data_IF_471588683517
#
_entry.id   IF_471588683517
#
_cell.length_a   1.000
_cell.length_b   1.000
_cell.length_c   1.000
_cell.angle_alpha   90.00
_cell.angle_beta   90.00
_cell.angle_gamma   90.00
#
_symmetry.space_group_name_H-M   'P 1'
#
loop_
_entity.id
_entity.type
_entity.pdbx_description
1 polymer ?
#
# COMPACT_ATOMS: atom_id res chain seq x y z
N UNK A 1 -6.88 -28.71 12.91
CA UNK A 1 -8.32 -28.61 12.57
C UNK A 1 -9.04 -29.55 13.06
N UNK A 2 -10.46 -29.31 13.79
CA UNK A 2 -11.21 -30.80 14.05
C UNK A 2 -11.68 -31.84 13.41
N UNK A 3 -12.17 -32.67 13.48
CA UNK A 3 -13.07 -33.44 12.69
C UNK A 3 -14.12 -32.84 12.30
N UNK A 4 -14.91 -32.20 13.27
CA UNK A 4 -16.12 -31.50 12.98
C UNK A 4 -16.19 -30.69 11.94
N UNK A 5 -15.28 -29.47 12.13
CA UNK A 5 -14.79 -28.93 10.96
C UNK A 5 -14.36 -29.34 9.47
N UNK A 6 -14.12 -30.55 9.45
CA UNK A 6 -13.73 -31.40 8.24
C UNK A 6 -15.06 -31.27 7.70
N UNK A 7 -16.23 -31.88 8.37
CA UNK A 7 -17.14 -32.46 8.12
C UNK A 7 -18.03 -31.33 7.35
N UNK A 8 -17.93 -29.90 7.97
CA UNK A 8 -19.13 -28.90 7.87
C UNK A 8 -18.54 -28.42 6.55
N UNK A 9 -16.93 -28.32 6.22
CA UNK A 9 -16.41 -27.82 5.38
C UNK A 9 -16.98 -28.68 4.09
N UNK A 10 -17.35 -30.30 4.26
CA UNK A 10 -17.76 -30.67 3.08
C UNK A 10 -18.80 -30.42 2.49
N UNK A 11 -19.39 -30.38 3.86
CA UNK A 11 -21.13 -30.16 3.65
C UNK A 11 -21.35 -28.57 2.98
N UNK A 12 -20.55 -27.75 3.32
CA UNK A 12 -20.75 -26.56 2.48
C UNK A 12 -20.31 -26.28 1.04
N UNK A 13 -19.31 -27.10 0.75
CA UNK A 13 -19.03 -27.12 -0.84
C UNK A 13 -20.34 -27.58 -1.63
N UNK A 14 -20.62 -29.05 -0.93
CA UNK A 14 -21.81 -29.43 -1.47
C UNK A 14 -22.84 -28.94 -2.02
N UNK A 15 -23.01 -27.55 -0.60
CA UNK A 15 -24.32 -27.18 -0.42
C UNK A 15 -24.23 -25.83 -2.04
N UNK A 16 -22.61 -25.03 -2.37
CA UNK A 16 -22.30 -24.26 -2.96
C UNK A 16 -22.55 -24.93 -4.30
N UNK A 17 -22.50 -26.20 -4.40
CA UNK A 17 -22.55 -27.02 -5.83
C UNK A 17 -23.81 -27.52 -6.02
N UNK A 18 -24.67 -27.55 -5.27
CA UNK A 18 -26.15 -27.54 -5.48
C UNK A 18 -26.78 -26.06 -5.50
N UNK A 19 -26.22 -25.09 -5.07
CA UNK A 19 -26.87 -23.69 -5.53
C UNK A 19 -26.50 -23.26 -7.02
N UNK A 20 -25.32 -23.47 -7.53
CA UNK A 20 -24.87 -23.69 -8.90
C UNK A 20 -25.55 -24.36 -9.93
N UNK A 21 -26.54 -25.91 -9.09
CA UNK A 21 -27.06 -26.78 -10.15
C UNK A 21 -28.84 -26.28 -9.77
N UNK A 22 -29.08 -25.13 -9.61
CA UNK A 22 -30.70 -24.70 -8.84
C UNK A 22 -31.25 -25.89 -7.76
N UNK A 23 -30.39 -26.51 -7.40
CA UNK A 23 -31.22 -27.42 -6.39
C UNK A 23 -31.35 -27.02 -5.13
N UNK A 24 -30.72 -25.88 -4.64
CA UNK A 24 -30.60 -25.04 -3.60
C UNK A 24 -30.90 -23.80 -3.58
N UNK A 25 -32.25 -23.09 -3.33
CA UNK A 25 -32.47 -21.77 -3.70
C UNK A 25 -30.95 -21.06 -2.52
N UNK A 26 -30.36 -19.64 -3.39
CA UNK A 26 -29.36 -18.95 -3.02
C UNK A 26 -29.68 -18.21 -2.10
N UNK A 27 -29.42 -17.22 -0.96
CA UNK A 27 -29.76 -16.51 -0.37
C UNK A 27 -29.20 -14.98 -1.09
N UNK A 28 -29.78 -14.15 -1.28
CA UNK A 28 -28.93 -12.67 -1.84
C UNK A 28 -29.08 -11.61 -1.14
N UNK A 29 -27.85 -11.09 -0.55
CA UNK A 29 -28.36 -9.97 0.02
C UNK A 29 -27.88 -8.76 -0.48
N UNK A 30 -28.58 -7.96 -1.19
CA UNK A 30 -27.78 -6.50 -1.64
C UNK A 30 -26.60 -5.64 -1.01
N UNK A 31 -27.62 -5.09 0.37
CA UNK A 31 -27.19 -4.21 1.06
C UNK A 31 -25.47 -5.15 1.82
N UNK A 32 -25.54 -6.37 1.82
CA UNK A 32 -24.27 -7.05 2.62
C UNK A 32 -23.29 -7.10 0.73
N UNK A 33 -23.41 -7.22 0.09
CA UNK A 33 -23.04 -6.76 -1.22
C UNK A 33 -21.97 -6.09 -1.47
N UNK A 34 -22.95 -4.32 -1.36
CA UNK A 34 -22.26 -3.14 -1.33
C UNK A 34 -21.40 -2.78 -0.26
N UNK A 35 -22.25 -2.91 1.10
CA UNK A 35 -21.04 -2.90 1.78
C UNK A 35 -19.68 -3.37 1.96
N UNK A 36 -19.57 -5.10 1.38
CA UNK A 36 -18.35 -5.68 1.23
C UNK A 36 -17.38 -5.08 0.31
N UNK A 37 -18.38 -4.86 -1.12
CA UNK A 37 -17.65 -4.07 -2.66
C UNK A 37 -16.91 -2.87 -1.90
N UNK A 38 -17.21 -1.51 -1.43
CA UNK A 38 -16.73 -0.43 -0.93
C UNK A 38 -15.58 -0.84 0.29
N UNK A 39 -15.84 -2.35 0.84
CA UNK A 39 -14.95 -2.57 1.92
C UNK A 39 -13.66 -3.29 0.93
N UNK A 40 -13.85 -3.97 0.12
CA UNK A 40 -12.83 -4.73 -0.65
C UNK A 40 -11.50 -3.60 -1.59
N UNK A 41 -12.76 -2.78 -2.01
CA UNK A 41 -12.19 -1.30 -2.09
C UNK A 41 -10.74 -0.83 -1.67
N UNK A 42 -11.44 -0.48 -0.26
CA UNK A 42 -10.74 0.44 0.36
C UNK A 42 -9.25 -0.76 1.07
N UNK A 43 -9.59 -2.17 1.31
CA UNK A 43 -8.55 -3.30 1.36
C UNK A 43 -7.71 -3.30 0.17
N UNK A 44 -8.00 -2.77 -1.08
CA UNK A 44 -7.18 -3.59 -1.87
C UNK A 44 -6.30 -2.26 -1.79
N UNK A 45 -6.73 -1.06 -2.01
CA UNK A 45 -6.12 0.87 -2.18
C UNK A 45 -5.29 0.75 -0.90
N UNK A 46 -5.60 0.18 -0.06
CA UNK A 46 -4.84 0.30 1.15
C UNK A 46 -3.46 -0.23 1.37
N UNK A 47 -3.60 -1.44 0.84
CA UNK A 47 -2.30 -2.99 0.37
C UNK A 47 -1.08 -2.32 -1.04
N UNK A 48 -2.11 -1.56 -1.96
CA UNK A 48 -1.17 -0.45 -2.61
C UNK A 48 -0.89 0.45 -2.25
N UNK A 49 -1.39 1.02 -1.61
CA UNK A 49 -0.18 2.29 -0.83
C UNK A 49 1.10 1.66 -0.35
N UNK A 50 0.66 0.76 0.57
CA UNK A 50 1.65 0.19 1.47
C UNK A 50 2.72 -0.37 0.93
N UNK A 51 2.78 -0.86 -0.56
CA UNK A 51 3.26 -0.97 -2.00
C UNK A 51 3.70 -0.19 -2.38
N UNK A 52 3.73 1.39 -2.87
CA UNK A 52 4.20 2.45 -3.65
C UNK A 52 4.74 2.98 -2.76
N UNK A 53 4.55 3.21 -1.14
CA UNK A 53 5.06 3.66 -0.47
C UNK A 53 6.38 3.18 0.07
N UNK A 54 6.25 1.90 0.70
CA UNK A 54 8.04 0.95 0.65
C UNK A 54 8.95 1.41 -0.72
N UNK A 55 7.90 1.25 -2.04
CA UNK A 55 9.12 1.18 -3.21
C UNK A 55 9.40 2.71 -2.75
N UNK A 56 8.51 3.83 -3.11
CA UNK A 56 9.35 5.11 -3.01
C UNK A 56 10.78 5.26 -2.30
N UNK A 57 10.54 4.76 -0.35
CA UNK A 57 11.22 4.94 0.42
C UNK A 57 12.40 4.24 -0.28
N UNK A 58 12.35 3.04 -0.65
CA UNK A 58 13.63 2.00 -1.28
C UNK A 58 14.28 2.65 -2.15
N UNK A 59 13.23 3.42 -3.34
CA UNK A 59 14.15 4.54 -4.41
C UNK A 59 14.80 5.38 -3.85
N UNK A 60 14.59 6.34 -2.98
CA UNK A 60 15.39 7.32 -2.02
C UNK A 60 16.26 7.17 -1.33
N UNK A 61 16.56 5.45 -1.27
CA UNK A 61 18.16 5.30 -0.40
C UNK A 61 18.55 4.86 -1.73
N UNK A 62 17.85 4.33 -2.39
CA UNK A 62 19.32 4.07 -3.91
C UNK A 62 20.14 4.77 -4.72
N UNK A 63 18.63 6.28 -4.29
CA UNK A 63 18.75 7.43 -5.27
C UNK A 63 20.07 7.85 -4.31
N UNK A 64 20.30 7.90 -3.47
CA UNK A 64 20.89 8.70 -1.94
C UNK A 64 22.66 8.10 -2.55
N UNK A 65 22.33 6.83 -2.61
CA UNK A 65 23.43 5.89 -2.58
C UNK A 65 23.99 5.90 -3.80
N UNK A 66 23.65 6.21 -4.73
CA UNK A 66 23.91 6.07 -6.47
C UNK A 66 24.67 7.59 -6.31
N UNK A 67 23.78 8.97 -5.51
CA UNK A 67 24.48 10.33 -5.75
C UNK A 67 26.15 9.95 -4.98
N UNK A 68 26.13 9.61 -3.54
CA UNK A 68 27.38 9.22 -3.28
C UNK A 68 28.45 8.77 -4.03
N UNK A 69 28.27 7.08 -4.60
CA UNK A 69 29.24 6.58 -5.84
C UNK A 69 29.42 7.74 -6.96
N UNK A 70 28.41 8.33 -7.38
CA UNK A 70 29.23 9.63 -8.00
C UNK A 70 30.13 11.01 -7.33
N UNK A 71 29.83 11.34 -6.31
CA UNK A 71 30.58 12.10 -5.90
C UNK A 71 31.71 11.59 -5.23
N UNK A 72 31.64 10.33 -4.72
CA UNK A 72 33.01 9.51 -4.84
C UNK A 72 33.93 9.95 -5.89
N UNK A 73 33.69 8.95 -7.06
CA UNK A 73 34.33 9.10 -8.23
C UNK A 73 35.06 10.57 -8.77
N UNK A 74 34.05 11.67 -8.99
CA UNK A 74 34.29 12.91 -8.86
C UNK A 74 35.22 13.56 -8.07
N UNK A 75 35.39 12.97 -7.09
CA UNK A 75 36.47 13.71 -6.13
C UNK A 75 37.55 12.96 -6.34
N UNK A 76 37.98 11.92 -6.84
CA UNK A 76 39.09 11.06 -7.64
C UNK A 76 39.58 11.98 -8.39
N UNK A 77 38.76 12.59 -9.47
CA UNK A 77 39.53 13.21 -10.98
C UNK A 77 40.81 14.40 -10.63
N UNK A 78 39.99 15.31 -8.90
CA UNK A 78 40.95 16.17 -8.56
C UNK A 78 41.95 15.95 -7.45
N UNK A 79 42.39 14.68 -7.33
CA UNK A 79 43.34 14.33 -6.14
C UNK A 79 44.70 14.95 -6.39
N UNK A 80 45.00 15.35 -7.47
CA UNK A 80 46.48 16.15 -8.05
C UNK A 80 46.46 17.25 -7.72
N UNK A 81 45.57 17.91 -8.57
CA UNK A 81 45.88 19.79 -8.38
C UNK A 81 44.38 20.67 -7.15
N UNK A 82 44.96 19.84 -5.99
CA UNK A 82 43.72 20.50 -4.45
C UNK A 82 43.68 21.43 -4.61
N UNK A 83 44.55 22.25 -5.21
CA UNK A 83 44.19 24.02 -4.95
C UNK A 83 42.76 24.90 -6.37
N UNK A 84 42.73 23.86 -7.31
CA UNK A 84 41.56 24.35 -8.33
C UNK A 84 40.38 24.55 -7.82
N UNK A 85 39.77 25.45 -8.33
CA UNK A 85 38.65 25.65 -8.46
C UNK A 85 37.56 24.51 -8.09
N UNK A 86 37.86 23.90 -9.35
CA UNK A 86 37.43 22.67 -9.80
C UNK A 86 37.52 21.37 -8.53
N UNK A 87 38.41 20.89 -7.92
CA UNK A 87 39.01 20.37 -6.83
C UNK A 87 38.13 21.29 -5.71
N UNK A 88 38.27 22.35 -5.33
CA UNK A 88 37.40 22.80 -4.46
C UNK A 88 35.35 22.41 -4.72
N UNK A 89 35.20 22.95 -5.81
CA UNK A 89 33.99 22.46 -6.17
C UNK A 89 33.27 20.82 -5.81
N UNK A 90 34.35 20.04 -6.58
CA UNK A 90 34.49 18.16 -5.99
C UNK A 90 34.40 18.01 -4.65
N UNK A 91 35.20 18.33 -3.90
CA UNK A 91 34.97 18.20 -2.48
C UNK A 91 34.06 18.99 -1.72
N UNK A 92 33.67 19.99 -2.20
CA UNK A 92 32.23 20.38 -1.62
C UNK A 92 30.96 20.02 -2.25
N UNK A 93 30.82 19.48 -3.33
CA UNK A 93 30.02 18.27 -4.00
C UNK A 93 29.72 17.18 -2.46
N UNK A 94 31.21 16.44 -2.95
CA UNK A 94 30.98 15.41 -1.96
C UNK A 94 30.66 15.32 -0.83
N UNK A 95 30.99 16.66 -0.02
CA UNK A 95 30.15 16.96 1.51
C UNK A 95 29.19 17.42 1.71
N UNK A 96 28.73 17.57 0.56
CA UNK A 96 27.03 18.00 0.27
C UNK A 96 26.07 16.79 0.43
N UNK A 97 26.35 15.49 -0.74
CA UNK A 97 26.01 14.31 -0.91
C UNK A 97 26.53 13.47 0.35
N UNK A 98 27.60 13.28 1.01
CA UNK A 98 27.62 12.90 2.08
C UNK A 98 26.57 12.99 3.31
N UNK A 99 25.98 14.36 3.14
CA UNK A 99 25.17 15.16 4.36
C UNK A 99 24.01 14.61 3.92
N UNK A 100 23.56 14.77 2.22
CA UNK A 100 22.19 14.07 1.73
C UNK A 100 22.23 13.00 1.98
N UNK A 101 22.93 12.22 2.40
CA UNK A 101 22.85 10.26 2.57
C UNK A 101 22.49 10.67 4.07
N UNK A 102 22.96 11.24 4.79
CA UNK A 102 22.62 11.18 6.13
C UNK A 102 21.62 11.27 6.68
N UNK A 103 21.27 12.74 5.69
CA UNK A 103 19.84 13.33 5.70
C UNK A 103 18.56 12.32 5.51
N UNK A 104 19.18 11.69 4.00
CA UNK A 104 17.75 10.59 3.70
C UNK A 104 17.80 9.15 5.00
N UNK A 105 18.80 8.71 5.63
CA UNK A 105 18.58 7.67 6.84
C UNK A 105 17.78 8.62 8.04
N UNK A 106 17.87 9.98 8.44
CA UNK A 106 17.47 10.40 9.60
C UNK A 106 16.00 11.13 9.31
N UNK A 107 16.30 11.63 8.17
CA UNK A 107 14.82 12.71 8.35
C UNK A 107 13.82 12.41 7.17
N UNK A 108 14.62 11.13 6.61
CA UNK A 108 13.31 10.90 5.78
C UNK A 108 12.97 9.50 5.82
N UNK A 109 13.97 8.45 6.12
CA UNK A 109 13.38 7.02 6.32
C UNK A 109 12.94 6.23 7.71
N UNK A 110 13.52 6.79 8.46
CA UNK A 110 12.74 7.03 9.58
C UNK A 110 11.40 7.15 10.26
N UNK A 111 11.21 8.85 9.90
CA UNK A 111 10.08 9.54 10.38
C UNK A 111 9.17 8.55 9.07
N UNK A 112 9.30 8.16 8.07
CA UNK A 112 8.40 7.68 6.97
C UNK A 112 7.94 6.57 7.68
N UNK A 113 9.01 5.54 7.65
CA UNK A 113 8.43 4.66 8.54
C UNK A 113 7.61 4.81 9.24
N UNK A 114 7.89 5.36 10.58
CA UNK A 114 7.34 5.34 11.81
C UNK A 114 6.26 5.77 11.69
N UNK A 115 5.72 7.30 10.68
CA UNK A 115 4.71 7.89 10.41
C UNK A 115 3.91 7.46 9.67
N UNK A 116 4.00 6.50 7.97
CA UNK A 116 3.55 6.68 6.92
C UNK A 116 3.41 4.92 7.08
N UNK A 117 4.81 4.11 6.63
CA UNK A 117 4.79 2.11 6.50
C UNK A 117 3.95 1.61 7.56
N UNK A 118 4.30 2.24 8.89
CA UNK A 118 4.27 1.27 10.05
C UNK A 118 2.60 1.56 10.46
N UNK A 119 1.63 3.04 10.31
CA UNK A 119 0.73 3.24 10.08
C UNK A 119 -0.33 2.47 9.35
N UNK A 120 -0.11 2.58 7.85
CA UNK A 120 -0.56 2.01 6.69
C UNK A 120 -0.70 0.07 7.14
N UNK A 121 0.26 -0.27 7.45
CA UNK A 121 0.62 -1.93 7.71
C UNK A 121 0.10 -2.10 9.02
N UNK A 122 -0.50 -1.29 10.22
CA UNK A 122 -1.23 -1.81 10.64
C UNK A 122 -2.56 -2.18 10.58
N UNK A 123 -3.31 -0.89 10.07
CA UNK A 123 -4.39 -0.90 9.40
C UNK A 123 -4.39 -2.23 8.10
N UNK A 124 -3.58 -2.76 7.41
CA UNK A 124 -3.62 -3.97 6.54
C UNK A 124 -3.50 -5.45 7.45
N UNK A 125 -2.95 -4.92 8.33
CA UNK A 125 -3.22 -6.29 9.50
C UNK A 125 -4.29 -6.71 9.99
N UNK A 126 -5.16 -5.33 9.97
CA UNK A 126 -6.91 -5.32 10.63
C UNK A 126 -7.51 -5.98 9.91
N UNK A 127 -7.55 -5.92 8.44
CA UNK A 127 -8.13 -6.44 7.51
C UNK A 127 -8.64 -7.93 7.75
N UNK A 128 -7.15 -8.98 8.09
CA UNK A 128 -7.15 -10.64 8.56
C UNK A 128 -8.59 -10.73 9.23
N UNK A 129 -8.87 -10.41 10.15
CA UNK A 129 -9.96 -10.04 10.82
C UNK A 129 -11.30 -9.67 10.91
N UNK A 130 -11.30 -8.81 9.62
CA UNK A 130 -12.52 -8.92 9.11
C UNK A 130 -13.00 -9.35 7.71
N UNK A 131 -11.81 -10.13 7.26
CA UNK A 131 -11.71 -11.18 6.39
C UNK A 131 -12.22 -12.53 6.83
N UNK A 132 -12.10 -12.91 8.16
CA UNK A 132 -12.61 -14.01 9.01
C UNK A 132 -13.65 -13.87 9.12
N UNK A 133 -14.05 -12.89 9.67
CA UNK A 133 -15.90 -12.27 9.80
C UNK A 133 -16.55 -12.42 8.81
N UNK A 134 -16.22 -11.90 7.96
CA UNK A 134 -16.76 -12.21 6.11
C UNK A 134 -17.33 -13.47 5.55
N UNK A 135 -15.94 -13.88 5.87
CA UNK A 135 -16.05 -15.53 5.35
C UNK A 135 -16.75 -16.65 6.54
N UNK A 136 -16.67 -16.43 7.84
CA UNK A 136 -17.70 -16.77 9.06
C UNK A 136 -19.14 -16.43 8.53
N UNK A 137 -19.26 -15.13 8.08
CA UNK A 137 -21.23 -14.95 7.40
C UNK A 137 -20.90 -15.81 6.18
N UNK A 138 -20.16 -15.99 5.65
CA UNK A 138 -20.88 -16.45 4.25
C UNK A 138 -20.53 -18.17 4.56
N UNK A 139 -20.36 -18.86 5.08
CA UNK A 139 -20.05 -19.78 5.65
C UNK A 139 -21.45 -20.45 6.58
N UNK A 140 -22.54 -19.24 7.04
CA UNK A 140 -23.36 -19.46 8.13
C UNK A 140 -24.70 -19.14 6.90
N UNK A 141 -24.52 -18.27 6.32
CA UNK A 141 -25.47 -17.92 4.85
C UNK A 141 -25.17 -19.42 3.96
N UNK A 142 -24.10 -20.33 3.98
CA UNK A 142 -24.74 -21.28 3.22
C UNK A 142 -24.97 -22.85 4.26
N UNK A 143 -25.27 -22.87 5.97
CA UNK A 143 -25.42 -23.46 6.48
C UNK A 143 -27.00 -23.39 6.82
N UNK A 144 -27.50 -21.70 6.84
CA UNK A 144 -28.70 -21.10 6.59
C UNK A 144 -29.80 -22.06 5.30
N UNK A 145 -28.82 -21.92 4.03
CA UNK A 145 -29.85 -22.25 2.69
C UNK A 145 -29.63 -23.90 2.83
N UNK A 146 -29.02 -24.63 3.41
CA UNK A 146 -29.00 -25.66 3.35
C UNK A 146 -30.02 -26.32 4.35
N UNK A 147 -29.97 -25.93 5.51
CA UNK A 147 -31.50 -25.78 6.60
C UNK A 147 -32.19 -25.71 6.24
N UNK A 148 -32.77 -24.62 5.11
CA UNK A 148 -34.22 -24.28 4.68
C UNK A 148 -34.05 -24.99 3.45
N UNK A 149 -33.41 -25.73 2.94
CA UNK A 149 -33.46 -26.73 1.55
C UNK A 149 -34.17 -28.08 2.47
N UNK A 150 -33.73 -28.10 3.62
CA UNK A 150 -33.76 -29.78 3.89
C UNK A 150 -34.82 -29.68 4.93
N UNK A 151 -35.80 -28.60 5.11
CA UNK A 151 -37.42 -27.94 5.82
C UNK A 151 -38.30 -28.26 4.54
N UNK A 152 -37.97 -27.55 3.90
CA UNK A 152 -38.47 -27.52 2.28
C UNK A 152 -38.81 -28.82 2.06
N UNK A 153 -37.70 -29.81 2.14
CA UNK A 153 -38.12 -31.21 1.43
C UNK A 153 -38.77 -32.18 2.35
N UNK A 154 -38.82 -31.99 3.64
CA UNK A 154 -39.64 -32.59 4.72
C UNK A 154 -40.27 -32.25 4.80
N UNK A 155 -40.83 -30.85 4.31
CA UNK A 155 -42.71 -30.90 4.16
C UNK A 155 -43.03 -31.05 3.59
N UNK A 156 -42.04 -31.21 1.76
CA UNK A 156 -42.72 -31.98 0.37
C UNK A 156 -42.68 -32.46 0.55
N UNK A 157 -41.41 -33.71 1.09
CA UNK A 157 -42.44 -35.47 1.74
C UNK A 157 -42.06 -35.50 2.95
N UNK A 158 -43.47 -35.63 3.72
CA UNK A 158 -43.09 -36.21 5.23
C UNK A 158 -42.68 -37.20 5.36
N UNK A 159 -41.90 -37.62 6.74
CA UNK A 159 -41.10 -38.45 7.08
C UNK A 159 -42.45 -39.51 8.07
N UNK A 160 -42.42 -40.75 8.19
CA UNK A 160 -43.31 -41.18 8.95
C UNK A 160 -42.40 -40.92 10.73
N UNK A 161 -41.83 -40.50 10.79
CA UNK A 161 -40.90 -40.49 11.69
C UNK A 161 -41.31 -38.52 12.13
N UNK A 162 -42.37 -38.12 12.78
CA UNK A 162 -43.23 -37.12 13.53
C UNK A 162 -41.68 -36.30 14.08
N UNK A 163 -40.91 -36.69 14.47
CA UNK A 163 -39.96 -36.11 15.26
C UNK A 163 -38.75 -35.08 14.34
N UNK A 164 -38.85 -35.96 13.22
CA UNK A 164 -37.53 -35.59 12.27
C UNK A 164 -38.01 -33.93 11.28
N UNK A 165 -39.37 -33.67 11.36
CA UNK A 165 -39.42 -32.20 11.03
C UNK A 165 -39.12 -30.97 12.22
N UNK A 166 -39.78 -31.73 13.39
CA UNK A 166 -39.34 -30.20 14.40
C UNK A 166 -38.36 -30.01 14.90
N UNK A 167 -36.90 -31.23 14.52
CA UNK A 167 -35.91 -31.43 14.55
C UNK A 167 -35.04 -30.54 13.27
N UNK A 168 -35.84 -31.06 12.20
CA UNK A 168 -35.04 -30.11 11.00
C UNK A 168 -35.55 -28.60 11.04
N UNK A 169 -36.44 -27.97 11.63
CA UNK A 169 -36.73 -26.61 12.11
C UNK A 169 -35.83 -26.28 13.01
N UNK A 170 -35.35 -26.89 14.03
CA UNK A 170 -35.21 -26.34 15.24
C UNK A 170 -33.55 -26.14 14.80
N UNK A 171 -32.88 -27.02 14.20
CA UNK A 171 -31.56 -26.47 13.30
C UNK A 171 -31.98 -25.54 12.25
N UNK A 172 -32.62 -25.56 11.58
CA UNK A 172 -33.22 -24.22 10.93
C UNK A 172 -33.28 -22.92 11.56
N UNK A 173 -33.58 -23.13 12.54
CA UNK A 173 -34.23 -21.60 13.23
C UNK A 173 -32.86 -21.29 14.07
N UNK A 174 -31.89 -22.11 14.27
CA UNK A 174 -30.67 -21.84 15.27
C UNK A 174 -29.70 -21.33 14.07
N UNK A 175 -29.65 -22.25 12.80
CA UNK A 175 -29.08 -21.72 11.54
C UNK A 175 -29.57 -20.00 11.18
N UNK A 176 -30.69 -19.96 11.18
CA UNK A 176 -31.27 -18.64 10.63
C UNK A 176 -30.70 -17.32 11.67
N UNK A 177 -31.15 -18.16 12.85
CA UNK A 177 -30.28 -16.48 13.87
C UNK A 177 -29.11 -16.41 13.78
N UNK A 178 -27.89 -17.14 14.02
CA UNK A 178 -26.73 -17.22 13.84
C UNK A 178 -26.42 -16.15 12.22
N UNK A 179 -26.97 -16.50 11.35
CA UNK A 179 -26.48 -15.79 9.75
C UNK A 179 -27.01 -14.54 9.64
N UNK A 180 -28.18 -14.48 10.30
CA UNK A 180 -28.79 -13.04 10.43
C UNK A 180 -27.80 -12.02 11.48
N UNK A 181 -27.49 -12.45 12.46
CA UNK A 181 -26.71 -11.51 13.68
C UNK A 181 -25.38 -11.75 13.16
N UNK A 182 -24.72 -12.24 12.15
CA UNK A 182 -23.21 -11.93 11.58
C UNK A 182 -23.68 -11.16 10.63
N UNK A 183 -24.87 -11.21 9.83
CA UNK A 183 -25.07 -10.45 8.53
C UNK A 183 -25.35 -8.55 8.85
N UNK A 184 -26.05 -9.10 10.08
CA UNK A 184 -26.33 -7.54 10.71
C UNK A 184 -25.52 -6.71 10.65
N UNK A 185 -24.74 -7.33 11.76
CA UNK A 185 -23.14 -6.93 12.50
C UNK A 185 -21.97 -6.16 10.97
N UNK A 186 -22.08 -7.17 9.92
CA UNK A 186 -21.14 -6.78 9.02
C UNK A 186 -21.64 -5.82 8.09
N UNK A 187 -23.02 -5.40 7.73
CA UNK A 187 -24.06 -4.23 7.64
C UNK A 187 -23.59 -3.05 8.30
N UNK A 188 -23.59 -3.56 9.54
CA UNK A 188 -23.68 -2.20 10.55
C UNK A 188 -21.91 -1.68 10.47
N UNK A 189 -20.81 -2.56 10.75
CA UNK A 189 -19.23 -2.38 10.93
C UNK A 189 -18.57 -2.09 9.66
N UNK A 190 -19.24 -2.87 8.56
CA UNK A 190 -18.04 -2.14 7.44
C UNK A 190 -18.44 -0.85 6.84
N UNK A 191 -19.44 0.00 6.70
CA UNK A 191 -19.71 1.28 6.66
C UNK A 191 -18.59 2.22 7.68
N UNK A 192 -18.61 1.49 8.52
CA UNK A 192 -18.40 2.44 10.13
C UNK A 192 -16.51 2.32 9.59
N UNK A 193 -16.05 1.21 9.30
CA UNK A 193 -14.44 0.74 9.05
C UNK A 193 -14.06 1.52 7.89
N UNK A 194 -14.96 1.46 7.08
CA UNK A 194 -14.66 2.43 5.43
C UNK A 194 -14.99 3.78 5.89
N UNK A 195 -15.64 4.46 6.27
CA UNK A 195 -15.01 5.72 6.88
C UNK A 195 -14.10 6.55 7.96
N UNK A 196 -13.84 5.39 8.95
CA UNK A 196 -12.85 5.46 9.67
C UNK A 196 -11.08 5.77 9.22
N UNK A 197 -11.14 5.30 7.47
CA UNK A 197 -10.29 5.42 6.78
C UNK A 197 -9.46 6.39 6.73
N UNK A 198 -10.67 7.81 6.45
CA UNK A 198 -9.80 9.01 6.71
C UNK A 198 -9.76 9.63 7.63
N UNK A 199 -9.95 9.50 9.16
CA UNK A 199 -8.97 9.81 10.35
C UNK A 199 -8.32 9.30 10.38
N UNK A 200 -8.15 7.68 10.12
CA UNK A 200 -6.92 7.17 10.52
C UNK A 200 -6.02 7.32 9.32
N UNK A 201 -5.62 7.77 8.07
CA UNK A 201 -4.83 8.20 7.30
C UNK A 201 -4.61 9.62 7.36
N UNK A 202 -5.20 10.06 6.99
CA UNK A 202 -4.91 11.68 7.38
C UNK A 202 -3.52 12.31 7.68
N UNK A 203 -3.26 11.82 9.16
CA UNK A 203 -2.09 12.29 9.67
C UNK A 203 -0.87 11.78 9.05
N UNK A 204 -1.38 10.24 8.72
CA UNK A 204 0.05 9.38 7.61
C UNK A 204 0.16 10.15 6.03
N UNK A 205 -0.89 11.22 5.95
CA UNK A 205 -0.62 11.41 4.39
C UNK A 205 -0.01 12.60 4.91
N UNK A 206 -0.08 14.05 5.56
CA UNK A 206 0.17 14.95 5.88
C UNK A 206 1.86 14.71 6.33
N UNK A 207 2.28 13.85 7.11
CA UNK A 207 3.31 12.87 7.42
C UNK A 207 4.33 12.52 6.18
N UNK A 208 3.39 12.35 5.31
CA UNK A 208 4.09 12.01 3.65
C UNK A 208 5.03 12.71 3.23
N UNK A 209 3.92 13.98 3.20
CA UNK A 209 3.97 15.43 2.43
C UNK A 209 5.49 15.74 3.23
N UNK A 210 5.00 16.02 4.46
CA UNK A 210 6.09 16.97 5.04
C UNK A 210 7.45 16.62 4.41
N UNK A 211 7.53 14.89 4.97
CA UNK A 211 9.01 14.15 4.73
C UNK A 211 9.37 14.50 3.31
N UNK A 212 8.77 14.74 2.52
CA UNK A 212 9.20 14.57 0.94
C UNK A 212 9.38 16.07 1.12
N UNK A 213 8.98 16.87 1.32
CA UNK A 213 9.00 18.86 1.44
C UNK A 213 10.03 19.18 2.03
N UNK A 214 10.30 18.59 2.99
CA UNK A 214 11.56 18.77 4.36
C UNK A 214 13.03 18.13 3.46
N UNK A 215 12.94 16.83 2.47
CA UNK A 215 13.95 16.17 1.66
C UNK A 215 14.26 16.99 0.59
N UNK A 216 12.93 17.75 0.24
CA UNK A 216 13.26 18.36 -1.37
C UNK A 216 14.04 19.77 -0.99
N UNK A 217 13.59 20.04 0.37
CA UNK A 217 14.16 22.12 0.62
C UNK A 217 15.63 21.43 0.81
N UNK A 218 16.11 20.50 1.86
CA UNK A 218 17.00 20.42 2.47
C UNK A 218 18.07 20.05 1.42
N UNK A 219 17.38 19.15 0.35
CA UNK A 219 18.19 19.09 -1.24
C UNK A 219 18.61 19.86 -1.85
N UNK A 220 17.61 20.81 -2.15
CA UNK A 220 18.01 22.45 -2.67
C UNK A 220 19.05 23.01 -1.57
N UNK A 221 19.53 23.05 -0.44
CA UNK A 221 19.99 24.13 0.19
C UNK A 221 21.40 23.75 0.16
N UNK A 222 21.74 22.42 -0.05
CA UNK A 222 22.72 21.93 0.27
C UNK A 222 23.54 21.54 -1.38
N UNK A 223 23.06 21.12 -2.23
CA UNK A 223 23.43 21.67 -3.22
C UNK A 223 23.50 22.83 -4.32
N UNK A 224 22.89 23.94 -3.86
CA UNK A 224 23.03 25.12 -4.08
C UNK A 224 23.98 25.95 -3.64
N UNK A 225 24.62 25.37 -1.92
CA UNK A 225 25.82 25.72 -1.77
C UNK A 225 27.09 25.46 -2.31
N UNK A 226 26.71 24.46 -3.19
CA UNK A 226 28.06 23.80 -4.23
C UNK A 226 28.56 24.67 -5.65
N UNK A 227 27.07 25.59 -5.72
CA UNK A 227 27.04 26.32 -7.32
C UNK A 227 27.96 27.63 -7.19
N UNK A 228 28.05 27.79 -5.92
CA UNK A 228 29.41 29.37 -5.23
C UNK A 228 30.71 28.48 -5.51
N UNK A 229 30.85 27.86 -5.97
CA UNK A 229 32.44 27.25 -6.89
C UNK A 229 32.15 27.33 -8.43
N UNK A 230 31.43 27.72 -8.93
CA UNK A 230 30.96 27.57 -10.31
C UNK A 230 31.40 29.08 -10.68
N UNK A 231 31.41 29.56 -11.76
CA UNK A 231 31.41 30.94 -12.75
C UNK A 231 30.56 31.50 -12.09
N UNK A 232 30.30 32.87 -11.84
CA UNK A 232 29.36 34.14 -11.57
C UNK A 232 27.92 33.59 -13.06
N UNK A 233 28.53 34.18 -14.02
CA UNK A 233 26.94 33.90 -14.64
C UNK A 233 26.59 32.53 -15.12
N UNK A 234 26.80 32.01 -14.37
CA UNK A 234 25.77 30.30 -14.76
C UNK A 234 24.96 30.52 -13.51
N UNK A 235 25.29 31.20 -12.43
CA UNK A 235 23.88 31.44 -11.45
C UNK A 235 23.28 32.83 -11.57
N UNK A 236 23.59 33.60 -12.57
CA UNK A 236 22.69 34.54 -13.15
C UNK A 236 21.77 34.41 -14.57
N UNK A 237 21.88 33.56 -15.49
CA UNK A 237 21.60 32.72 -16.05
C UNK A 237 20.70 32.05 -15.69
N UNK A 238 20.80 31.14 -14.43
CA UNK A 238 20.08 30.20 -14.01
C UNK A 238 18.52 30.59 -13.89
N UNK A 239 18.58 31.98 -12.51
CA UNK A 239 17.88 33.20 -12.46
C UNK A 239 17.54 33.47 -13.54
N UNK A 240 18.25 33.82 -14.58
CA UNK A 240 16.81 34.09 -15.83
C UNK A 240 16.20 33.23 -16.72
N UNK A 241 16.46 32.22 -16.61
CA UNK A 241 16.06 30.70 -17.43
C UNK A 241 16.75 30.24 -18.72
N UNK A 242 17.69 30.38 -18.91
CA UNK A 242 18.82 30.72 -19.74
C UNK A 242 19.01 29.12 -19.89
N UNK A 243 18.46 27.92 -19.32
CA UNK A 243 19.25 26.96 -18.65
C UNK A 243 19.52 26.28 -19.92
N UNK A 244 18.75 25.92 -21.04
CA UNK A 244 18.65 25.42 -22.57
C UNK A 244 20.04 25.70 -23.43
N UNK A 245 19.92 27.09 -23.48
CA UNK A 245 21.34 27.72 -24.02
C UNK A 245 22.97 27.61 -23.53
N UNK A 246 22.44 27.42 -22.12
CA UNK A 246 24.00 26.69 -21.15
C UNK A 246 24.23 25.45 -21.58
N UNK A 247 23.17 24.24 -21.62
CA UNK A 247 23.63 22.85 -21.40
C UNK A 247 23.98 22.75 -23.40
N UNK A 248 23.55 23.96 -24.44
CA UNK A 248 24.29 23.62 -25.36
C UNK A 248 25.84 24.14 -25.53
N UNK A 249 25.82 25.09 -24.63
CA UNK A 249 27.19 25.87 -24.79
C UNK A 249 28.30 24.74 -23.89
N UNK A 250 27.86 24.21 -22.97
CA UNK A 250 28.83 23.61 -22.15
C UNK A 250 28.97 22.01 -23.52
N UNK A 251 28.11 21.71 -23.87
CA UNK A 251 28.31 20.74 -24.66
C UNK A 251 28.99 20.96 -25.50
N UNK A 252 29.41 22.34 -26.39
CA UNK A 252 30.04 22.99 -27.36
C UNK A 252 31.60 22.72 -26.80
N UNK A 253 31.40 23.33 -25.78
CA UNK A 253 32.59 23.48 -24.59
C UNK A 253 33.44 21.95 -24.86
N UNK A 254 32.60 20.92 -24.46
CA UNK A 254 33.11 19.62 -24.32
C UNK A 254 33.46 18.91 -25.47
N UNK A 255 32.64 19.04 -26.70
CA UNK A 255 33.23 18.98 -28.04
C UNK A 255 34.61 19.16 -28.22
N UNK A 256 35.07 20.98 -27.69
CA UNK A 256 36.26 21.73 -28.64
C UNK A 256 37.07 20.95 -27.35
N UNK A 257 36.74 20.19 -26.17
CA UNK A 257 37.88 19.37 -24.95
C UNK A 257 37.77 18.09 -25.70
N UNK A 258 37.39 17.54 -26.93
CA UNK A 258 37.29 16.13 -27.08
C UNK A 258 38.71 16.19 -27.35
N UNK A 259 39.47 15.28 -26.36
CA UNK A 259 40.82 14.90 -27.09
C UNK A 259 40.66 13.90 -28.10
N UNK A 260 41.72 14.62 -28.97
CA UNK A 260 40.69 13.92 -30.60
C UNK A 260 40.62 12.80 -30.60
N UNK A 261 39.37 12.10 -31.22
CA UNK A 261 39.49 11.25 -32.11
C UNK A 261 39.34 11.12 -33.20
N UNK A 262 40.34 11.50 -34.08
CA UNK A 262 40.30 11.22 -35.87
C UNK A 262 41.11 9.82 -35.86
#
# INVERSE_FOLDING_TARGET
MSWVGIKKAASRAGTQLMQKTGQVERTMDPDFNEQESRYRTMEKESKNLQKDAKTYLDAMRTMASAQGRIAETVSLFYTADRASDGAMAGHSYKAAVDELDAMVARDLDAPFRATVLEPVGKLNQYFTNVNAAIEKRNHKMLDYDSTRSKVRKMVEKPSDDAAKLPRAQAEHDEAEEIYKMLNDQLITELPQLVELRIPYLDPSFESMVRCQLRFAEEGYDKLSSVQRYFNENIRDDYANGQLDVQVENVLAEMKELAIYGV
#
